data_IF_199588644407
#
_entry.id   IF_199588644407
#
_cell.length_a   1.000
_cell.length_b   1.000
_cell.length_c   1.000
_cell.angle_alpha   90.00
_cell.angle_beta   90.00
_cell.angle_gamma   90.00
#
_symmetry.space_group_name_H-M   'P 1'
#
loop_
_entity.id
_entity.type
_entity.pdbx_description
1 polymer ?
#
# COMPACT_ATOMS: atom_id res chain seq x y z
N UNK A 1 -24.77 -3.05 9.78
CA UNK A 1 -23.66 -3.49 8.87
C UNK A 1 -21.82 -3.30 9.71
N UNK A 2 -21.55 -4.66 9.86
CA UNK A 2 -20.36 -5.16 10.13
C UNK A 2 -19.30 -4.40 9.50
N UNK A 3 -18.39 -3.26 9.59
CA UNK A 3 -17.37 -2.46 8.60
C UNK A 3 -16.49 -3.95 8.13
N UNK A 4 -16.51 -4.14 7.01
CA UNK A 4 -15.60 -5.55 6.56
C UNK A 4 -14.08 -4.86 7.07
N UNK A 5 -13.35 -5.71 7.40
CA UNK A 5 -11.78 -5.62 7.55
C UNK A 5 -11.25 -6.14 6.95
N UNK A 6 -10.14 -5.22 6.54
CA UNK A 6 -9.40 -5.36 5.00
C UNK A 6 -7.79 -5.68 5.61
N UNK A 7 -7.61 -5.54 6.87
CA UNK A 7 -6.39 -5.79 7.49
C UNK A 7 -5.25 -7.42 6.80
N UNK A 8 -6.22 -8.33 6.97
CA UNK A 8 -5.99 -9.69 6.43
C UNK A 8 -5.43 -9.57 4.58
N UNK A 9 -6.34 -8.66 4.18
CA UNK A 9 -5.78 -8.32 2.61
C UNK A 9 -4.73 -7.75 2.26
N UNK A 10 -4.38 -6.69 3.46
CA UNK A 10 -3.25 -5.77 3.35
C UNK A 10 -1.96 -6.99 3.73
N UNK A 11 -2.61 -7.44 5.12
CA UNK A 11 -1.24 -8.84 5.27
C UNK A 11 -0.58 -9.63 3.83
N UNK A 12 -2.06 -10.37 3.25
CA UNK A 12 -1.62 -10.99 2.39
C UNK A 12 -0.87 -10.36 1.39
N UNK A 13 -0.92 -9.13 0.67
CA UNK A 13 -0.47 -8.61 0.07
C UNK A 13 1.44 -8.51 0.15
N UNK A 14 1.53 -7.63 1.82
CA UNK A 14 2.74 -7.80 2.11
C UNK A 14 3.37 -9.22 2.11
N UNK A 15 2.59 -10.22 2.79
CA UNK A 15 3.32 -11.29 2.23
C UNK A 15 3.72 -12.16 0.75
N UNK A 16 2.90 -11.61 0.10
CA UNK A 16 3.16 -11.62 -1.35
C UNK A 16 4.55 -10.81 -1.74
N UNK A 17 4.69 -9.58 -1.67
CA UNK A 17 5.90 -9.43 -1.86
C UNK A 17 6.86 -9.52 -1.12
N UNK A 18 6.76 -10.08 -0.03
CA UNK A 18 8.10 -10.74 0.56
C UNK A 18 8.32 -12.17 0.40
N UNK A 19 7.51 -12.82 -0.38
CA UNK A 19 7.97 -14.14 -1.00
C UNK A 19 8.46 -13.55 -2.31
N UNK A 20 7.92 -12.94 -3.18
CA UNK A 20 7.98 -12.82 -4.05
C UNK A 20 9.29 -11.97 -4.90
N UNK A 21 9.87 -11.07 -3.54
CA UNK A 21 10.85 -10.47 -3.97
C UNK A 21 12.08 -11.13 -4.56
N UNK A 22 12.02 -12.18 -4.10
CA UNK A 22 12.96 -13.08 -4.48
C UNK A 22 12.60 -14.01 -5.55
N UNK A 23 11.89 -14.45 -5.81
CA UNK A 23 11.37 -14.79 -7.51
C UNK A 23 11.17 -13.62 -8.32
N UNK A 24 12.20 -13.90 -9.34
CA UNK A 24 12.45 -12.98 -10.24
C UNK A 24 11.14 -12.74 -11.15
N UNK A 25 9.86 -12.69 -10.35
CA UNK A 25 8.73 -12.87 -11.22
C UNK A 25 8.51 -11.80 -12.22
N UNK A 26 7.80 -11.63 -13.43
CA UNK A 26 7.44 -10.56 -14.09
C UNK A 26 6.99 -9.57 -13.16
N UNK A 27 7.19 -8.32 -14.16
CA UNK A 27 6.67 -6.73 -13.19
C UNK A 27 5.16 -6.73 -13.15
N UNK A 28 4.54 -7.94 -14.33
CA UNK A 28 3.01 -7.69 -13.98
C UNK A 28 2.41 -8.38 -12.59
N UNK A 29 3.08 -9.31 -11.95
CA UNK A 29 2.40 -9.56 -10.73
C UNK A 29 2.64 -8.76 -9.64
N UNK A 30 3.66 -8.02 -9.53
CA UNK A 30 4.24 -6.78 -8.77
C UNK A 30 2.86 -5.33 -8.85
N UNK A 31 2.81 -5.12 -10.69
CA UNK A 31 1.62 -4.50 -10.50
C UNK A 31 0.21 -4.70 -9.97
N UNK A 32 -0.40 -6.01 -10.26
CA UNK A 32 -1.20 -6.04 -9.58
C UNK A 32 -1.28 -6.41 -8.23
N UNK A 33 -0.48 -6.94 -7.63
CA UNK A 33 -0.32 -6.43 -6.02
C UNK A 33 -0.29 -5.10 -5.67
N UNK A 34 0.61 -4.43 -5.90
CA UNK A 34 0.61 -3.00 -5.98
C UNK A 34 -0.86 -1.94 -5.95
N UNK A 35 -1.90 -2.88 -7.10
CA UNK A 35 -3.04 -2.46 -7.23
C UNK A 35 -4.48 -3.02 -6.45
N UNK A 36 -4.16 -3.85 -5.75
CA UNK A 36 -4.79 -4.80 -4.58
C UNK A 36 -4.24 -3.77 -3.38
N UNK A 37 -3.04 -4.16 -3.22
CA UNK A 37 -2.61 -3.38 -1.79
C UNK A 37 -3.00 -1.45 -1.91
N UNK A 38 -3.18 -0.97 -2.35
CA UNK A 38 -3.41 0.28 -2.72
C UNK A 38 -5.17 0.35 -2.77
N UNK A 39 -5.59 -0.09 -3.28
CA UNK A 39 -6.85 -0.50 -3.28
C UNK A 39 -7.63 -0.82 -1.69
N UNK A 40 -7.00 -1.54 -0.86
CA UNK A 40 -7.49 -2.21 0.20
C UNK A 40 -7.40 -0.95 1.02
N UNK A 41 -6.10 -0.32 0.92
CA UNK A 41 -6.21 0.68 1.72
C UNK A 41 -6.77 2.14 1.69
N UNK A 42 -6.95 2.22 0.42
CA UNK A 42 -8.64 3.35 0.04
C UNK A 42 -9.22 3.20 1.23
N UNK A 43 -10.07 1.85 0.72
CA UNK A 43 -10.98 0.94 1.39
C UNK A 43 -11.14 1.14 2.94
N UNK A 44 -9.78 0.93 3.60
CA UNK A 44 -9.69 0.72 4.79
C UNK A 44 -9.61 2.72 5.47
N UNK A 45 -9.58 2.93 4.57
CA UNK A 45 -9.45 4.61 5.15
C UNK A 45 -10.72 5.49 4.62
N UNK A 46 -11.58 4.81 3.85
CA UNK A 46 -12.68 5.60 3.28
C UNK A 46 -13.71 4.78 4.58
N UNK A 47 -13.98 3.93 5.25
CA UNK A 47 -14.25 3.18 6.29
C UNK A 47 -14.24 3.58 7.63
N UNK A 48 -12.78 4.17 7.54
CA UNK A 48 -12.38 5.16 8.69
C UNK A 48 -12.95 6.36 8.45
N UNK A 49 -13.45 7.36 7.79
CA UNK A 49 -14.19 8.49 7.94
C UNK A 49 -15.35 7.86 7.65
N UNK A 50 -16.22 7.35 7.59
CA UNK A 50 -17.82 7.08 7.35
C UNK A 50 -18.12 6.62 8.59
N UNK A 51 -17.07 5.85 9.31
CA UNK A 51 -16.87 5.80 10.78
C UNK A 51 -16.89 7.01 12.06
N UNK A 52 -16.82 8.43 11.38
CA UNK A 52 -15.89 10.03 11.87
C UNK A 52 -14.76 9.58 13.23
N UNK A 53 -14.08 8.24 12.68
CA UNK A 53 -12.85 8.15 13.72
C UNK A 53 -11.64 9.57 13.37
N UNK A 54 -11.92 9.79 12.30
CA UNK A 54 -10.85 10.58 11.70
C UNK A 54 -10.84 11.95 12.00
N UNK A 55 -9.54 12.60 12.64
CA UNK A 55 -9.69 14.06 12.80
C UNK A 55 -9.37 14.67 11.63
N UNK A 56 -9.27 15.87 11.21
CA UNK A 56 -8.64 17.03 9.87
C UNK A 56 -7.22 16.56 9.96
N UNK A 57 -6.40 16.18 10.97
CA UNK A 57 -5.23 16.22 10.99
C UNK A 57 -4.65 14.70 10.54
N UNK A 58 -5.38 13.55 11.28
CA UNK A 58 -5.63 12.68 10.36
C UNK A 58 -5.49 12.21 8.93
N UNK A 59 -6.91 13.32 8.60
CA UNK A 59 -7.71 12.89 7.17
C UNK A 59 -6.35 13.40 6.15
N UNK A 60 -5.42 14.59 6.28
CA UNK A 60 -4.17 15.16 5.94
C UNK A 60 -2.93 14.03 5.70
N UNK A 61 -2.74 13.61 6.87
CA UNK A 61 -1.75 12.01 6.74
C UNK A 61 -2.12 11.08 5.98
N UNK A 62 -3.28 10.42 5.82
CA UNK A 62 -3.93 9.61 5.29
C UNK A 62 -3.79 10.10 3.69
N UNK A 63 -4.06 10.97 3.04
CA UNK A 63 -3.93 11.68 1.75
C UNK A 63 -2.27 12.22 1.19
N UNK A 64 -1.80 12.09 2.49
CA UNK A 64 -0.07 12.10 2.40
C UNK A 64 0.16 10.67 1.41
N UNK A 65 0.18 9.73 2.64
CA UNK A 65 0.14 7.96 2.21
C UNK A 65 -0.71 7.65 0.82
N UNK A 66 -1.65 8.15 0.57
CA UNK A 66 -2.30 7.83 -0.81
C UNK A 66 -2.04 8.14 -1.52
N UNK A 67 -1.39 9.96 -1.88
CA UNK A 67 -0.58 10.09 -2.64
C UNK A 67 0.73 9.48 -3.20
N UNK A 68 1.49 9.35 -2.04
CA UNK A 68 2.76 8.71 -2.30
C UNK A 68 2.69 7.23 -2.71
N UNK A 69 1.61 6.71 -1.92
CA UNK A 69 1.24 5.15 -2.76
C UNK A 69 0.87 4.80 -3.90
N UNK A 70 0.76 6.26 -4.93
CA UNK A 70 -0.32 5.79 -5.66
C UNK A 70 0.97 6.45 -6.64
N UNK A 71 1.75 7.54 -6.39
CA UNK A 71 3.01 7.51 -7.26
C UNK A 71 4.41 6.51 -7.71
N UNK A 72 4.22 5.95 -6.05
CA UNK A 72 4.77 4.47 -6.23
C UNK A 72 4.32 3.66 -7.31
N UNK A 73 2.80 3.42 -7.04
CA UNK A 73 2.31 2.71 -8.21
C UNK A 73 2.29 2.73 -9.47
N UNK A 74 2.30 3.76 -9.77
CA UNK A 74 2.62 4.30 -10.96
C UNK A 74 3.71 4.08 -11.76
N UNK A 75 4.94 4.22 -10.91
CA UNK A 75 6.21 4.08 -11.18
C UNK A 75 6.67 2.74 -11.53
N UNK A 76 5.75 1.22 -10.57
CA UNK A 76 5.70 -0.02 -10.95
C UNK A 76 5.20 -0.12 -12.04
N UNK A 77 4.01 0.66 -12.60
CA UNK A 77 3.49 0.15 -13.57
C UNK A 77 4.44 1.10 -15.06
N UNK A 78 4.99 2.24 -15.06
CA UNK A 78 5.91 2.42 -15.83
C UNK A 78 6.91 1.99 -15.87
N UNK A 79 7.56 1.13 -14.73
CA UNK A 79 8.81 0.18 -15.04
C UNK A 79 8.42 -1.42 -15.74
N UNK A 80 7.12 -1.48 -15.06
CA UNK A 80 6.32 -2.63 -16.34
C UNK A 80 6.56 -2.36 -17.57
N UNK A 81 6.03 -1.43 -18.16
CA UNK A 81 5.77 -1.10 -19.38
C UNK A 81 6.99 -1.03 -20.06
N UNK A 82 7.88 -0.29 -19.12
CA UNK A 82 9.57 -0.33 -19.78
C UNK A 82 10.10 -1.55 -20.03
N UNK A 83 9.67 -3.05 -19.48
CA UNK A 83 9.87 -3.83 -19.43
C UNK A 83 9.83 -4.30 -20.93
N UNK A 84 8.78 -4.62 -21.56
CA UNK A 84 8.38 -4.44 -23.45
C UNK A 84 9.41 -3.64 -23.99
N UNK A 85 9.74 -2.81 -23.83
CA UNK A 85 10.37 -1.54 -24.93
C UNK A 85 12.16 -2.01 -25.39
N UNK A 86 12.75 -3.08 -24.63
CA UNK A 86 13.90 -3.60 -24.87
C UNK A 86 15.21 -2.87 -24.30
N UNK A 87 14.65 -0.93 -24.65
CA UNK A 87 15.73 -0.42 -24.64
C UNK A 87 17.03 0.25 -23.34
N UNK A 88 16.67 -0.68 -22.31
CA UNK A 88 17.49 -0.13 -21.34
C UNK A 88 17.94 -2.25 -21.10
N UNK A 89 19.23 -2.29 -20.35
CA UNK A 89 19.15 -3.55 -19.99
C UNK A 89 18.60 -4.08 -18.94
N UNK A 90 18.49 -5.41 -18.79
CA UNK A 90 17.68 -6.24 -17.87
C UNK A 90 17.66 -6.13 -16.83
N UNK A 91 19.05 -5.71 -16.05
CA UNK A 91 19.95 -6.22 -14.77
C UNK A 91 19.45 -4.36 -14.38
N UNK A 92 19.53 -3.36 -14.81
CA UNK A 92 18.98 -2.25 -14.78
C UNK A 92 17.40 -2.04 -14.54
N UNK A 93 16.80 -2.90 -15.74
CA UNK A 93 14.83 -2.66 -14.83
C UNK A 93 14.43 -3.33 -14.35
N UNK A 94 15.32 -4.57 -13.89
CA UNK A 94 14.96 -4.97 -12.29
C UNK A 94 15.36 -4.73 -11.03
N UNK A 95 16.59 -4.04 -11.18
CA UNK A 95 16.91 -3.10 -9.96
C UNK A 95 15.79 -2.64 -10.07
N UNK A 96 15.81 -1.16 -10.64
CA UNK A 96 14.99 -0.22 -10.60
C UNK A 96 13.05 -0.78 -10.31
N UNK A 97 13.06 -1.58 -10.44
CA UNK A 97 11.55 -2.20 -9.84
C UNK A 97 11.45 -2.38 -8.38
N UNK A 98 12.50 -3.31 -8.12
CA UNK A 98 13.12 -3.81 -7.08
C UNK A 98 13.08 -2.70 -5.78
N UNK A 99 14.30 -1.83 -6.12
CA UNK A 99 14.28 -0.32 -5.12
C UNK A 99 12.87 -0.30 -5.35
N UNK A 100 11.75 0.13 -6.25
CA UNK A 100 10.62 0.51 -6.12
C UNK A 100 9.85 0.21 -5.22
N UNK A 101 9.66 -1.10 -5.17
CA UNK A 101 8.85 -2.03 -4.73
C UNK A 101 9.06 -2.29 -3.01
N UNK A 102 10.56 -1.98 -2.78
CA UNK A 102 10.89 -2.16 -0.91
C UNK A 102 10.57 -1.05 -0.77
N UNK A 103 10.40 0.47 -1.49
CA UNK A 103 9.86 1.31 -0.95
C UNK A 103 8.52 1.86 -1.13
N UNK A 104 7.96 1.29 -1.85
CA UNK A 104 6.21 1.01 -1.75
C UNK A 104 5.80 0.29 -0.39
N UNK A 105 6.35 -0.76 -0.16
CA UNK A 105 6.38 -1.89 1.03
C UNK A 105 6.44 -1.13 2.37
N UNK A 106 7.62 -0.13 2.57
CA UNK A 106 7.89 0.56 3.30
C UNK A 106 6.74 1.31 3.85
N UNK A 107 6.63 2.59 2.92
CA UNK A 107 5.70 3.34 2.87
C UNK A 107 4.19 2.50 3.30
N UNK A 108 3.92 1.73 2.92
CA UNK A 108 2.63 0.88 3.15
C UNK A 108 2.41 0.58 4.19
N UNK A 109 3.90 -0.57 4.89
CA UNK A 109 3.96 -0.63 6.16
C UNK A 109 3.44 0.37 7.20
N UNK A 110 4.34 1.50 7.12
CA UNK A 110 3.85 2.71 7.71
C UNK A 110 2.60 3.46 7.59
N UNK A 111 2.06 3.57 6.52
CA UNK A 111 1.03 4.00 6.18
C UNK A 111 -0.55 2.65 7.28
N UNK A 112 -0.11 1.43 7.50
CA UNK A 112 -1.04 0.06 8.11
C UNK A 112 -0.29 0.58 9.40
N UNK A 113 0.69 0.75 10.34
CA UNK A 113 1.02 1.55 11.25
C UNK A 113 -0.12 2.65 12.01
N UNK A 114 0.52 3.46 11.18
CA UNK A 114 -0.80 4.75 11.64
C UNK A 114 -1.59 4.39 11.80
N UNK A 115 -2.76 3.91 11.05
CA UNK A 115 -4.06 3.27 10.42
C UNK A 115 -4.50 2.50 11.75
N UNK A 116 -3.38 1.67 12.15
CA UNK A 116 -4.02 0.66 13.24
C UNK A 116 -3.52 1.74 14.74
N UNK A 117 -2.65 2.36 15.10
CA UNK A 117 -2.45 3.44 15.72
C UNK A 117 -4.04 4.36 16.21
N UNK A 118 -4.65 4.99 14.98
CA UNK A 118 -5.56 6.11 14.93
C UNK A 118 -6.76 5.13 15.15
N UNK A 119 -6.81 4.01 14.55
CA UNK A 119 -7.97 2.93 15.13
C UNK A 119 -7.81 2.57 16.73
N UNK A 120 -6.77 1.92 17.53
CA UNK A 120 -6.69 1.47 19.03
C UNK A 120 -6.95 2.88 19.70
N UNK A 121 -6.45 4.20 19.15
CA UNK A 121 -6.81 5.94 19.96
C UNK A 121 -7.79 5.41 20.06
N UNK A 122 -9.18 5.58 18.86
CA UNK A 122 -10.67 5.68 18.89
C UNK A 122 -11.15 4.92 19.61
N UNK A 123 -10.83 3.39 19.72
CA UNK A 123 -11.49 2.50 20.49
C UNK A 123 -11.31 2.93 22.11
N UNK A 124 -9.76 2.96 22.61
CA UNK A 124 -9.69 3.21 23.78
C UNK A 124 -10.61 4.75 24.13
N UNK A 125 -11.06 5.40 23.49
CA UNK A 125 -11.78 6.73 23.80
C UNK A 125 -13.04 6.28 23.84
N UNK A 126 -13.51 5.41 23.10
CA UNK A 126 -14.95 4.97 23.65
C UNK A 126 -15.70 4.08 24.82
N UNK A 127 -14.04 3.61 25.17
CA UNK A 127 -14.26 3.01 26.66
C UNK A 127 -14.41 3.61 27.64
N UNK A 128 -13.51 4.59 27.87
CA UNK A 128 -13.31 6.08 28.73
C UNK A 128 -14.25 6.82 28.63
N UNK A 129 -15.21 6.69 28.08
CA UNK A 129 -16.30 7.80 27.86
C UNK A 129 -18.14 6.59 28.53
#
# INVERSE_FOLDING_TARGET
>A
MAAADYSPVLAFVISFFVLHIFEWQDATYFTVAAFISLAAFMIEVFLLKEEKIISKKNSRKFGFYYALLTVLFLTIVAAAFLSWYRVISISARTALLLITVVIYLAVLFRAINVFISIKASSENKKISS
#
